data_IF_190438349426
#
_entry.id   IF_190438349426
#
_cell.length_a   1.000
_cell.length_b   1.000
_cell.length_c   1.000
_cell.angle_alpha   90.00
_cell.angle_beta   90.00
_cell.angle_gamma   90.00
#
_symmetry.space_group_name_H-M   'P 1'
#
loop_
_entity.id
_entity.type
_entity.pdbx_description
1 polymer ?
#
# COMPACT_ATOMS: atom_id res chain seq x y z
N UNK A 1 5.55 -1.63 2.40
CA UNK A 1 5.55 -1.02 0.91
C UNK A 1 6.67 -1.82 0.27
N UNK A 2 6.85 -1.94 -1.06
CA UNK A 2 7.82 -2.80 -1.64
C UNK A 2 8.62 -1.41 -2.41
N UNK A 3 9.37 -1.33 -2.73
CA UNK A 3 10.96 -0.90 -3.51
C UNK A 3 10.22 -0.15 -4.80
N UNK A 4 9.75 -1.19 -5.46
CA UNK A 4 9.41 -0.88 -7.19
C UNK A 4 8.11 -0.53 -6.99
N UNK A 5 7.49 -0.77 -5.75
CA UNK A 5 5.95 0.31 -5.74
C UNK A 5 6.55 1.52 -5.36
N UNK A 6 7.15 1.62 -4.79
CA UNK A 6 7.55 2.98 -4.06
C UNK A 6 7.93 3.76 -5.00
N UNK A 7 8.60 3.89 -6.11
CA UNK A 7 9.29 4.19 -7.36
C UNK A 7 8.32 4.44 -8.25
N UNK A 8 7.20 3.90 -8.43
CA UNK A 8 6.24 3.98 -9.19
C UNK A 8 5.11 5.24 -8.98
N UNK A 9 5.11 5.25 -7.25
CA UNK A 9 4.43 6.19 -6.96
C UNK A 9 5.62 7.62 -7.01
N UNK A 10 6.45 7.57 -6.63
CA UNK A 10 7.84 8.72 -6.52
C UNK A 10 7.50 9.19 -8.46
N UNK A 11 7.61 8.42 -9.18
CA UNK A 11 7.64 8.43 -10.40
C UNK A 11 5.92 8.98 -10.67
N UNK A 12 5.08 8.80 -10.61
CA UNK A 12 4.06 9.14 -10.54
C UNK A 12 3.22 10.53 -10.10
N UNK A 13 2.65 11.39 -11.13
CA UNK A 13 2.57 12.64 -10.58
C UNK A 13 0.84 12.78 -9.99
N UNK A 14 0.61 11.73 -9.64
CA UNK A 14 -0.91 10.92 -9.11
C UNK A 14 -0.49 10.72 -6.86
N UNK A 15 -0.98 11.67 -6.65
CA UNK A 15 -0.60 11.48 -4.93
C UNK A 15 -1.27 10.30 -4.75
N UNK A 16 -0.71 9.25 -4.07
CA UNK A 16 -0.71 8.63 -3.13
C UNK A 16 -1.23 8.58 -2.00
N UNK A 17 -1.98 7.75 -1.06
CA UNK A 17 -2.64 7.68 -0.02
C UNK A 17 -1.37 6.76 0.60
N UNK A 18 -0.38 7.13 0.89
CA UNK A 18 1.08 6.45 1.61
C UNK A 18 1.11 7.15 3.08
N UNK A 19 1.17 6.36 3.95
CA UNK A 19 1.55 6.54 5.14
C UNK A 19 2.88 6.18 5.98
N UNK A 20 3.29 7.17 6.98
CA UNK A 20 4.28 6.48 7.90
C UNK A 20 3.76 7.31 8.83
N UNK A 21 4.05 6.02 9.82
CA UNK A 21 3.72 5.90 11.46
C UNK A 21 1.99 6.47 11.78
N UNK A 22 0.98 6.15 10.51
CA UNK A 22 0.03 6.76 10.45
C UNK A 22 -0.44 7.90 10.27
N UNK A 23 0.76 9.05 9.74
CA UNK A 23 0.64 10.18 9.46
C UNK A 23 0.77 10.00 7.77
N UNK A 24 0.40 10.94 6.42
CA UNK A 24 0.43 11.12 5.77
C UNK A 24 1.50 11.47 4.95
N UNK A 25 2.43 10.92 3.86
CA UNK A 25 3.32 11.65 3.42
C UNK A 25 3.48 11.30 1.95
N UNK A 26 4.59 12.03 1.62
CA UNK A 26 4.77 12.21 -0.25
C UNK A 26 5.83 11.11 -0.12
N UNK A 27 6.26 10.68 -0.97
CA UNK A 27 7.22 10.17 -1.26
C UNK A 27 8.10 11.02 -2.52
N UNK A 28 9.70 11.94 -2.36
CA UNK A 28 10.19 12.48 -3.32
C UNK A 28 11.35 11.16 -3.90
N UNK A 29 11.84 10.91 -3.44
CA UNK A 29 12.95 9.80 -3.99
C UNK A 29 12.90 8.55 -3.29
N UNK A 30 13.42 7.38 -3.95
CA UNK A 30 13.41 6.45 -3.40
C UNK A 30 15.09 5.56 -3.92
N UNK A 31 15.67 5.59 -2.71
CA UNK A 31 16.87 5.03 -3.10
C UNK A 31 17.10 3.60 -3.03
N UNK A 32 16.89 2.53 -4.58
CA UNK A 32 16.70 1.23 -4.35
C UNK A 32 18.40 0.35 -4.26
N UNK A 33 19.39 1.44 -3.71
CA UNK A 33 20.83 0.45 -2.98
C UNK A 33 20.69 0.30 -1.69
N UNK A 34 19.78 1.60 -0.98
CA UNK A 34 19.47 1.51 0.33
C UNK A 34 18.60 0.78 1.42
N UNK A 35 17.41 0.83 0.19
CA UNK A 35 16.18 0.67 0.19
C UNK A 35 15.22 1.18 1.49
N UNK A 36 15.65 2.77 1.08
CA UNK A 36 15.26 3.34 1.94
C UNK A 36 14.44 4.59 0.88
N UNK A 37 13.54 5.30 1.57
CA UNK A 37 12.96 6.45 1.16
C UNK A 37 12.61 7.73 1.43
N UNK A 38 13.07 8.67 0.58
CA UNK A 38 12.70 10.21 0.91
C UNK A 38 11.12 10.77 1.20
N UNK A 39 11.08 10.86 2.21
CA UNK A 39 9.25 11.22 2.45
C UNK A 39 9.59 12.85 3.36
N UNK A 40 8.02 13.43 2.60
CA UNK A 40 7.61 14.46 3.22
C UNK A 40 6.47 14.39 3.59
N UNK A 41 6.14 14.99 5.40
CA UNK A 41 4.90 14.90 5.41
C UNK A 41 3.96 15.88 5.61
N UNK A 42 2.67 15.33 5.07
CA UNK A 42 1.60 16.49 4.68
C UNK A 42 1.44 17.56 5.57
N UNK A 43 1.80 17.48 7.02
CA UNK A 43 1.31 18.68 7.82
C UNK A 43 3.03 19.52 8.19
N UNK A 44 3.57 18.97 7.50
CA UNK A 44 5.02 19.72 7.77
C UNK A 44 6.01 19.52 6.51
N UNK A 45 5.54 19.52 5.23
CA UNK A 45 6.39 20.24 4.04
C UNK A 45 7.83 20.25 4.29
N UNK A 46 8.45 21.14 5.19
CA UNK A 46 9.64 21.24 5.65
C UNK A 46 10.13 21.07 6.21
N UNK A 47 10.26 19.42 6.73
CA UNK A 47 10.79 18.53 7.29
C UNK A 47 11.04 17.30 6.21
N UNK A 48 11.97 16.97 5.61
CA UNK A 48 12.53 15.65 5.45
C UNK A 48 12.64 14.47 5.98
N UNK A 49 12.33 13.30 5.90
CA UNK A 49 13.39 12.12 6.79
C UNK A 49 12.97 10.83 5.66
N UNK A 50 14.45 10.66 5.86
CA UNK A 50 14.84 9.20 5.15
C UNK A 50 14.30 7.84 5.99
N UNK A 51 13.29 7.14 5.81
CA UNK A 51 12.80 5.85 6.39
C UNK A 51 12.84 5.05 5.27
N UNK A 52 13.01 3.65 5.69
CA UNK A 52 13.02 2.25 5.14
C UNK A 52 11.64 2.15 3.99
N UNK A 53 11.99 1.59 2.70
CA UNK A 53 10.14 1.62 2.04
C UNK A 53 9.15 0.84 2.53
N UNK A 54 10.19 -0.33 3.48
CA UNK A 54 9.23 -1.24 3.84
C UNK A 54 8.51 -0.71 5.47
N UNK A 55 8.76 0.44 6.34
CA UNK A 55 8.00 1.22 6.95
C UNK A 55 6.83 2.05 6.76
N UNK A 56 7.00 2.25 5.07
CA UNK A 56 5.89 2.92 4.28
C UNK A 56 4.68 1.22 4.16
N UNK A 57 3.01 2.67 4.21
CA UNK A 57 1.83 1.68 4.29
C UNK A 57 0.97 2.39 3.13
N UNK A 58 0.62 1.67 1.74
CA UNK A 58 -0.61 2.21 1.11
C UNK A 58 -1.85 1.33 1.39
N UNK A 59 -2.86 1.87 1.43
CA UNK A 59 -4.78 1.93 1.53
C UNK A 59 -4.47 0.93 0.21
N UNK A 60 -3.81 1.11 -0.77
CA UNK A 60 -4.06 0.33 -1.86
C UNK A 60 -4.73 -1.34 -1.90
N UNK A 61 -5.65 -1.18 -2.06
CA UNK A 61 -6.48 -2.83 -2.44
C UNK A 61 -6.68 -3.85 -1.45
N UNK A 62 -7.11 -3.42 -0.13
CA UNK A 62 -8.55 -4.46 0.20
C UNK A 62 -9.42 -4.98 -1.34
N UNK A 63 -8.47 -5.99 -1.86
CA UNK A 63 -9.37 -6.79 -2.78
C UNK A 63 -8.23 -7.71 -3.48
N UNK A 64 -7.60 -8.34 -1.87
CA UNK A 64 -7.21 -9.49 -1.49
C UNK A 64 -8.88 -10.04 -1.18
N UNK A 65 -10.31 -10.09 -2.04
CA UNK A 65 -10.90 -10.61 -1.61
C UNK A 65 -11.08 -12.25 -2.55
N UNK A 66 -10.78 -13.18 -2.25
CA UNK A 66 -12.22 -14.31 -2.00
C UNK A 66 -10.87 -15.67 -3.27
N UNK A 67 -9.97 -16.22 -3.00
CA UNK A 67 -9.87 -17.54 -3.56
C UNK A 67 -9.87 -18.70 -2.81
N UNK A 68 -10.34 -18.77 -1.53
CA UNK A 68 -11.04 -19.56 -1.24
C UNK A 68 -12.66 -19.91 -0.85
N UNK A 69 -13.55 -19.18 -0.96
CA UNK A 69 -15.03 -19.02 -0.84
C UNK A 69 -15.53 -19.54 -2.29
N UNK A 70 -14.94 -20.70 -3.55
CA UNK A 70 -15.66 -20.86 -4.72
C UNK A 70 -15.60 -22.00 -4.58
N UNK A 71 -15.68 -22.99 -3.27
CA UNK A 71 -15.63 -24.50 -3.25
C UNK A 71 -16.73 -24.77 -2.29
N UNK A 72 -17.99 -25.65 -2.76
CA UNK A 72 -19.13 -25.92 -2.06
C UNK A 72 -20.28 -24.78 -1.41
N UNK A 73 -21.05 -24.01 -2.16
CA UNK A 73 -22.05 -24.10 -1.90
C UNK A 73 -23.05 -23.53 -3.45
N UNK A 74 -23.31 -24.92 -3.80
CA UNK A 74 -25.00 -25.19 -4.56
C UNK A 74 -24.94 -26.53 -4.66
N UNK A 75 -25.46 -27.45 -3.74
CA UNK A 75 -26.14 -28.34 -4.44
C UNK A 75 -27.57 -28.13 -2.81
N UNK A 76 -28.21 -27.11 -3.04
CA UNK A 76 -29.34 -27.07 -2.89
C UNK A 76 -30.35 -27.96 -3.78
N UNK A 77 -30.88 -29.01 -3.70
CA UNK A 77 -32.83 -29.22 -3.42
C UNK A 77 -32.87 -30.44 -3.02
N UNK A 78 -33.44 -30.94 -2.27
CA UNK A 78 -34.57 -31.71 -2.51
C UNK A 78 -35.35 -32.74 -1.45
N UNK A 79 -36.31 -31.89 -0.70
CA UNK A 79 -37.44 -32.80 -0.39
C UNK A 79 -37.40 -33.55 1.04
N UNK A 80 -38.32 -33.08 2.04
CA UNK A 80 -38.99 -33.93 3.75
C UNK A 80 -38.90 -35.57 2.87
N UNK A 81 -39.21 -36.02 3.94
CA UNK A 81 -40.05 -37.22 4.75
C UNK A 81 -39.03 -37.39 6.18
#
# INVERSE_FOLDING_TARGET
MDINRAREIADSPVMQDVRYNGSPIYIQHVDETKETARIYPLDDPDQEFEVPVRSLTEPSSSMAMEVEQMACRVSDSRIEE
#
